data_IF_551333430692
#
_entry.id   IF_551333430692
#
_cell.length_a   1.000
_cell.length_b   1.000
_cell.length_c   1.000
_cell.angle_alpha   90.00
_cell.angle_beta   90.00
_cell.angle_gamma   90.00
#
_symmetry.space_group_name_H-M   'P 1'
#
loop_
_entity.id
_entity.type
_entity.pdbx_description
1 polymer ?
#
# COMPACT_ATOMS: atom_id res chain seq x y z
N UNK A 1 17.64 -15.52 11.90
CA UNK A 1 17.69 -14.99 10.85
C UNK A 1 17.03 -13.74 10.78
N UNK A 2 17.80 -12.54 10.42
CA UNK A 2 16.70 -11.10 10.64
C UNK A 2 16.68 -11.62 8.53
N UNK A 3 15.48 -11.59 8.09
CA UNK A 3 14.70 -11.38 6.99
C UNK A 3 14.86 -9.82 6.65
N UNK A 4 15.87 -10.01 5.53
CA UNK A 4 16.41 -9.23 4.45
C UNK A 4 15.30 -8.65 3.96
N UNK A 5 14.69 -7.15 4.03
CA UNK A 5 13.38 -6.45 3.20
C UNK A 5 14.14 -6.04 1.96
N UNK A 6 14.12 -6.34 1.08
CA UNK A 6 14.52 -5.23 -0.33
C UNK A 6 13.92 -3.98 -0.62
N UNK A 7 14.19 -3.07 -0.85
CA UNK A 7 13.63 -1.83 -1.07
C UNK A 7 13.15 -2.01 -2.27
N UNK A 8 11.88 -1.53 -2.73
CA UNK A 8 11.44 -1.81 -3.97
C UNK A 8 11.61 -0.36 -4.35
N UNK A 9 11.74 0.16 -5.54
CA UNK A 9 11.69 1.71 -6.27
C UNK A 9 9.93 2.21 -5.49
N UNK A 10 10.31 3.54 -5.46
CA UNK A 10 8.88 4.09 -5.45
C UNK A 10 7.99 4.50 -7.01
N UNK A 11 6.97 3.68 -7.51
CA UNK A 11 6.58 3.47 -8.67
C UNK A 11 5.98 5.28 -9.06
N UNK A 12 6.19 5.36 -10.31
CA UNK A 12 5.85 6.68 -10.96
C UNK A 12 4.29 6.75 -11.66
N UNK A 13 3.27 7.45 -10.84
CA UNK A 13 2.22 7.68 -11.31
C UNK A 13 1.71 8.10 -12.89
N UNK A 14 1.53 7.65 -13.84
CA UNK A 14 0.33 8.19 -14.69
C UNK A 14 -0.67 7.91 -14.92
N UNK A 15 -1.58 9.32 -14.95
CA UNK A 15 -2.62 8.92 -15.29
C UNK A 15 -4.01 8.59 -13.98
N UNK A 16 -5.17 7.73 -14.41
CA UNK A 16 -6.03 7.74 -13.08
C UNK A 16 -5.31 6.67 -12.16
N UNK A 17 -5.88 6.71 -11.01
CA UNK A 17 -5.09 5.47 -10.25
C UNK A 17 -6.08 4.05 -10.14
N UNK A 18 -5.69 3.07 -10.10
CA UNK A 18 -5.91 2.21 -10.20
C UNK A 18 -5.76 0.97 -9.40
N UNK A 19 -6.34 -0.14 -9.05
CA UNK A 19 -5.90 -0.78 -7.63
C UNK A 19 -4.05 -1.45 -8.11
N UNK A 20 -4.28 -1.72 -9.20
CA UNK A 20 -2.66 -2.63 -8.95
C UNK A 20 -1.30 -1.27 -8.61
N UNK A 21 -1.68 -0.24 -9.12
CA UNK A 21 -0.67 1.04 -8.75
C UNK A 21 -0.78 1.24 -7.43
N UNK A 22 -1.81 1.53 -6.77
CA UNK A 22 -1.69 1.59 -5.01
C UNK A 22 -0.79 0.39 -4.94
N UNK A 23 -1.28 -0.63 -5.03
CA UNK A 23 -0.53 -1.88 -4.74
C UNK A 23 0.75 -2.26 -4.76
N UNK A 24 1.38 -1.17 -5.70
CA UNK A 24 2.86 -0.81 -6.01
C UNK A 24 3.55 -0.12 -4.97
N UNK A 25 2.87 0.76 -4.55
CA UNK A 25 3.08 2.11 -3.62
C UNK A 25 2.91 1.54 -2.23
N UNK A 26 2.32 0.71 -1.84
CA UNK A 26 2.06 0.36 -0.63
C UNK A 26 3.26 -0.57 -0.45
N UNK A 27 3.67 -1.81 -1.67
CA UNK A 27 4.56 -2.34 -1.39
C UNK A 27 5.94 -1.86 -1.50
N UNK A 28 5.95 -0.82 -2.00
CA UNK A 28 7.63 -0.21 -2.27
C UNK A 28 7.70 1.01 -0.97
N UNK A 29 6.32 1.10 -0.30
CA UNK A 29 6.50 2.03 1.20
C UNK A 29 7.14 1.19 1.81
N UNK A 30 6.05 -0.13 2.05
CA UNK A 30 6.49 -1.37 3.21
C UNK A 30 7.75 -1.42 2.93
N UNK A 31 8.62 -1.83 1.82
CA UNK A 31 9.70 -2.48 1.91
C UNK A 31 11.12 -1.48 2.07
N UNK A 32 10.53 -0.35 2.27
CA UNK A 32 11.43 1.22 1.93
C UNK A 32 11.71 1.20 3.58
N UNK A 33 10.87 1.19 4.27
CA UNK A 33 10.47 0.80 6.09
C UNK A 33 10.98 0.02 6.02
N UNK A 34 11.35 -1.11 5.13
CA UNK A 34 12.21 -2.48 6.42
C UNK A 34 10.66 -3.28 6.64
N UNK A 35 9.74 -2.82 6.22
CA UNK A 35 8.73 -4.23 6.84
C UNK A 35 8.41 -5.08 6.07
N UNK A 36 8.30 -6.23 7.27
CA UNK A 36 8.08 -7.74 6.58
C UNK A 36 6.29 -7.44 6.30
N UNK A 37 5.58 -8.25 5.64
CA UNK A 37 4.08 -8.05 5.27
C UNK A 37 3.31 -8.81 7.35
N UNK A 38 4.00 -9.18 7.93
CA UNK A 38 2.81 -9.37 9.38
C UNK A 38 3.47 -8.04 10.30
N UNK A 39 4.78 -7.62 10.04
CA UNK A 39 5.10 -6.34 10.89
C UNK A 39 4.51 -5.46 10.26
N UNK A 40 4.07 -4.96 9.05
CA UNK A 40 3.38 -3.61 8.54
C UNK A 40 1.87 -4.27 8.66
N UNK A 41 1.35 -5.34 8.84
CA UNK A 41 -0.34 -5.92 8.96
C UNK A 41 0.01 -5.59 10.55
N UNK A 42 0.42 -5.81 11.27
CA UNK A 42 0.49 -5.19 12.79
C UNK A 42 0.40 -3.74 13.05
N UNK A 43 1.43 -3.51 12.45
CA UNK A 43 1.55 -1.80 12.33
C UNK A 43 0.04 -0.83 11.55
N UNK A 44 -0.10 -0.94 10.58
CA UNK A 44 -1.26 -0.68 10.09
C UNK A 44 -2.68 -1.27 10.57
N UNK A 45 -2.49 -2.10 11.63
CA UNK A 45 -4.09 -2.54 12.78
C UNK A 45 -4.85 -3.33 11.18
N UNK A 46 -4.45 -4.62 10.76
CA UNK A 46 -5.41 -4.91 9.37
C UNK A 46 -4.68 -6.39 9.34
N UNK A 47 -5.41 -7.30 9.19
CA UNK A 47 -4.91 -8.33 9.05
C UNK A 47 -4.05 -8.91 7.39
N UNK A 48 -2.86 -9.71 7.78
CA UNK A 48 -1.77 -10.00 7.03
C UNK A 48 -2.66 -10.30 5.36
N UNK A 49 -3.87 -11.07 5.14
CA UNK A 49 -4.75 -11.59 4.20
C UNK A 49 -4.75 -10.08 3.55
N UNK A 50 -5.62 -8.93 4.27
CA UNK A 50 -5.48 -8.00 3.59
C UNK A 50 -4.44 -7.00 2.99
N UNK A 51 -3.37 -6.73 4.09
CA UNK A 51 -2.06 -6.31 3.18
C UNK A 51 -1.90 -6.71 1.65
N UNK A 52 -2.08 -8.17 1.81
CA UNK A 52 -1.48 -9.04 0.72
C UNK A 52 -2.43 -8.68 -0.56
N UNK A 53 -3.73 -8.71 -0.08
CA UNK A 53 -4.60 -8.37 -0.96
C UNK A 53 -4.44 -7.05 -1.87
N UNK A 54 -3.95 -5.74 -0.89
CA UNK A 54 -4.10 -4.56 -1.49
C UNK A 54 -2.78 -4.64 -1.97
N UNK A 55 -1.67 -5.44 -1.82
CA UNK A 55 -0.06 -5.16 -2.46
C UNK A 55 -0.47 -5.84 -3.80
N UNK A 56 -1.52 -6.85 -3.61
CA UNK A 56 -1.28 -7.64 -5.20
C UNK A 56 -2.41 -7.61 -6.12
N UNK A 57 -3.42 -6.61 -5.41
CA UNK A 57 -4.44 -5.69 -6.52
C UNK A 57 -5.37 -7.10 -6.77
N UNK A 58 -5.50 -8.49 -5.82
CA UNK A 58 -6.48 -9.09 -5.75
C UNK A 58 -7.91 -9.16 -4.72
N UNK A 59 -8.95 -9.24 -4.93
CA UNK A 59 -10.04 -9.73 -4.36
C UNK A 59 -10.22 -7.66 -4.39
N UNK A 60 -11.85 -8.06 -3.06
CA UNK A 60 -12.18 -6.95 -2.37
C UNK A 60 -11.60 -6.55 -1.29
N UNK A 61 -11.29 -5.14 -1.02
CA UNK A 61 -10.88 -4.56 -0.11
C UNK A 61 -11.56 -3.45 0.77
N UNK A 62 -11.92 -2.95 1.84
CA UNK A 62 -13.00 -2.05 2.01
C UNK A 62 -11.95 -0.54 1.77
N UNK A 63 -12.63 0.28 1.47
CA UNK A 63 -11.53 1.68 1.06
C UNK A 63 -10.92 1.92 2.76
N UNK A 64 -12.04 1.94 3.53
CA UNK A 64 -11.80 2.23 5.07
C UNK A 64 -10.17 1.61 5.54
N UNK A 65 -9.80 0.29 4.87
CA UNK A 65 -9.11 -0.24 5.52
C UNK A 65 -7.77 0.42 4.39
N UNK A 66 -8.05 0.76 2.91
CA UNK A 66 -6.80 0.78 2.49
C UNK A 66 -6.43 2.21 2.71
N UNK A 67 -7.52 3.08 3.10
CA UNK A 67 -6.82 4.76 3.86
C UNK A 67 -6.25 4.14 4.98
N UNK A 68 -6.64 3.13 5.66
CA UNK A 68 -5.96 3.19 7.09
C UNK A 68 -4.34 2.85 6.73
N UNK A 69 -3.98 1.62 6.13
CA UNK A 69 -2.97 1.54 5.56
C UNK A 69 -2.41 2.48 5.05
N UNK A 70 -2.68 3.40 4.10
CA UNK A 70 -1.82 4.59 3.30
C UNK A 70 -1.56 5.30 4.15
N UNK A 71 -2.24 5.70 5.02
CA UNK A 71 -2.10 6.40 6.41
C UNK A 71 -1.21 6.02 7.18
N UNK A 72 -0.58 4.87 7.64
CA UNK A 72 -0.16 4.59 8.49
C UNK A 72 1.13 4.52 7.85
N UNK A 73 1.46 4.18 6.40
CA UNK A 73 2.91 4.20 6.14
C UNK A 73 3.33 5.16 5.52
N UNK A 74 2.33 6.34 5.34
CA UNK A 74 2.95 7.95 4.86
C UNK A 74 2.41 8.14 3.35
N UNK A 75 1.67 7.70 2.83
CA UNK A 75 1.23 7.54 1.55
C UNK A 75 -0.24 8.41 1.34
N UNK A 76 0.43 9.80 1.03
CA UNK A 76 -0.89 10.24 0.77
C UNK A 76 -2.14 10.36 -1.00
N UNK A 77 -2.99 10.12 -0.20
CA UNK A 77 -4.50 10.21 -1.46
C UNK A 77 -4.90 10.93 -1.41
N UNK A 78 -5.30 11.59 -3.02
CA UNK A 78 -5.85 13.09 -3.07
C UNK A 78 -7.20 12.54 -4.00
N UNK A 79 -7.52 13.47 -4.08
CA UNK A 79 -8.79 12.93 -5.43
C UNK A 79 -8.52 14.52 -6.29
N UNK A 80 -8.50 14.33 -7.54
CA UNK A 80 -8.30 15.70 -8.30
C UNK A 80 -10.09 16.14 -8.62
N UNK A 81 -9.79 17.42 -8.55
CA UNK A 81 -11.36 17.74 -9.13
C UNK A 81 -11.92 17.56 -10.61
N UNK A 82 -12.80 17.51 -11.30
CA UNK A 82 -12.65 17.16 -12.66
C UNK A 82 -13.01 19.30 -13.06
N UNK A 83 -12.41 19.24 -14.83
CA UNK A 83 -12.70 19.99 -15.34
C UNK A 83 -13.96 20.35 -15.51
N UNK A 84 -14.67 21.63 -15.65
CA UNK A 84 -16.13 21.89 -16.47
C UNK A 84 -15.77 22.57 -17.82
#
# INVERSE_FOLDING_TARGET
MPKTIKPMPTPVQCGPLDAETLGKFVRARRTQSRLGMHEAAAFCGVAVDTLSKIETARGDVKLSSILTVCRMLGIHLKVEPWEE
#
